data_IF_065560149440
#
_entry.id   IF_065560149440
#
_cell.length_a   1.000
_cell.length_b   1.000
_cell.length_c   1.000
_cell.angle_alpha   90.00
_cell.angle_beta   90.00
_cell.angle_gamma   90.00
#
_symmetry.space_group_name_H-M   'P 1'
#
loop_
_entity.id
_entity.type
_entity.pdbx_description
1 polymer ?
#
# COMPACT_ATOMS: atom_id res chain seq x y z
N UNK A 1 -26.92 -53.96 -24.59
CA UNK A 1 -27.18 -53.03 -24.84
C UNK A 1 -26.84 -51.95 -23.43
N UNK A 2 -25.83 -51.13 -23.75
CA UNK A 2 -25.07 -50.47 -22.36
C UNK A 2 -25.96 -49.53 -21.97
N UNK A 3 -26.17 -49.11 -21.01
CA UNK A 3 -26.48 -47.77 -20.30
C UNK A 3 -25.62 -47.75 -19.14
N UNK A 4 -24.69 -46.85 -19.03
CA UNK A 4 -24.38 -46.31 -18.18
C UNK A 4 -24.46 -44.85 -17.37
N UNK A 5 -25.60 -44.82 -16.52
CA UNK A 5 -25.75 -43.43 -16.24
C UNK A 5 -24.49 -42.61 -15.68
N UNK A 6 -23.69 -41.96 -16.04
CA UNK A 6 -22.66 -41.12 -15.44
C UNK A 6 -23.32 -40.00 -14.85
N UNK A 7 -23.80 -39.67 -13.77
CA UNK A 7 -24.02 -38.25 -13.31
C UNK A 7 -23.06 -37.71 -12.91
N UNK A 8 -22.67 -36.72 -13.99
CA UNK A 8 -21.49 -35.58 -13.80
C UNK A 8 -22.23 -34.83 -13.06
N UNK A 9 -21.90 -34.56 -11.62
CA UNK A 9 -22.11 -33.45 -11.23
C UNK A 9 -20.92 -32.89 -10.74
N UNK A 10 -20.84 -32.24 -12.21
CA UNK A 10 -20.07 -30.59 -11.97
C UNK A 10 -20.26 -29.96 -11.02
N UNK A 11 -19.78 -29.61 -9.77
CA UNK A 11 -19.48 -28.54 -8.86
C UNK A 11 -18.76 -27.66 -9.65
N UNK A 12 -19.55 -27.12 -10.29
CA UNK A 12 -18.80 -25.00 -10.48
C UNK A 12 -18.52 -24.95 -9.20
N UNK A 13 -17.51 -24.83 -8.53
CA UNK A 13 -17.17 -24.00 -7.21
C UNK A 13 -16.84 -22.23 -8.26
N UNK A 14 -17.93 -21.78 -8.24
CA UNK A 14 -17.87 -20.61 -8.56
C UNK A 14 -17.09 -19.82 -8.22
N UNK A 15 -15.13 -19.74 -7.68
CA UNK A 15 -14.65 -18.98 -7.11
C UNK A 15 -15.05 -17.10 -7.18
N UNK A 16 -16.07 -16.90 -6.93
CA UNK A 16 -16.53 -15.14 -6.98
C UNK A 16 -14.35 -14.85 -6.08
N UNK A 17 -13.99 -14.70 -7.02
CA UNK A 17 -12.80 -13.77 -6.69
C UNK A 17 -13.18 -12.61 -6.42
N UNK A 18 -13.55 -12.54 -4.64
CA UNK A 18 -13.52 -10.96 -3.87
C UNK A 18 -12.52 -10.26 -4.15
N UNK A 19 -12.45 -9.55 -4.35
CA UNK A 19 -11.37 -8.60 -4.78
C UNK A 19 -11.55 -8.19 -3.32
N UNK A 20 -10.18 -7.83 -2.36
CA UNK A 20 -9.86 -7.72 -0.94
C UNK A 20 -10.28 -5.97 -1.11
N UNK A 21 -11.43 -5.44 -0.26
CA UNK A 21 -12.02 -4.26 -0.10
C UNK A 21 -10.92 -3.68 0.56
N UNK A 22 -10.86 -2.47 0.44
CA UNK A 22 -9.84 -1.77 1.57
C UNK A 22 -10.83 -1.34 2.93
N UNK A 23 -10.08 -1.15 4.16
CA UNK A 23 -10.87 -1.25 5.26
C UNK A 23 -11.40 0.44 4.97
N UNK A 24 -12.44 0.83 5.41
CA UNK A 24 -13.27 1.89 5.96
C UNK A 24 -12.13 3.10 6.33
N UNK A 25 -12.41 4.54 5.15
CA UNK A 25 -11.65 5.28 5.82
C UNK A 25 -11.10 6.01 7.26
N UNK A 26 -12.25 5.71 7.80
CA UNK A 26 -12.28 6.12 9.50
C UNK A 26 -11.56 4.93 9.99
N UNK A 27 -11.70 3.87 9.67
CA UNK A 27 -10.90 2.71 10.58
C UNK A 27 -9.60 3.23 10.21
N UNK A 28 -8.82 2.85 8.90
CA UNK A 28 -7.24 3.79 8.26
C UNK A 28 -7.09 5.45 9.05
N UNK A 29 -7.57 6.32 9.44
CA UNK A 29 -7.13 6.90 10.08
C UNK A 29 -7.40 6.98 11.56
N UNK A 30 -7.91 6.41 12.11
CA UNK A 30 -8.09 6.33 13.68
C UNK A 30 -6.66 5.15 13.73
N UNK A 31 -6.42 4.02 13.23
CA UNK A 31 -5.40 3.27 12.77
C UNK A 31 -3.64 4.24 13.00
N UNK A 32 -3.55 4.97 11.46
CA UNK A 32 -2.64 5.90 11.27
C UNK A 32 -2.70 6.79 12.67
N UNK A 33 -3.41 7.35 13.42
CA UNK A 33 -3.20 8.07 14.81
C UNK A 33 -2.57 7.27 15.48
N UNK A 34 -3.51 5.95 15.85
CA UNK A 34 -2.87 4.99 17.13
C UNK A 34 -1.66 4.53 16.64
N UNK A 35 -0.91 4.67 15.54
CA UNK A 35 0.41 4.07 15.73
C UNK A 35 1.40 5.18 15.22
N UNK A 36 0.94 6.48 15.96
CA UNK A 36 1.49 7.76 16.17
C UNK A 36 2.04 7.85 14.41
N UNK A 37 1.35 8.09 13.57
CA UNK A 37 1.98 7.98 11.85
C UNK A 37 1.37 8.98 11.42
N UNK A 38 -0.01 9.39 11.58
CA UNK A 38 -0.54 10.64 11.02
C UNK A 38 -1.94 10.60 11.73
N UNK A 39 -2.37 12.22 12.55
CA UNK A 39 -3.23 12.17 13.60
C UNK A 39 -4.60 12.54 12.42
N UNK A 40 -6.13 11.76 12.93
CA UNK A 40 -6.76 12.16 12.46
C UNK A 40 -7.47 13.17 11.67
N UNK A 41 -7.08 14.17 12.71
CA UNK A 41 -7.19 16.01 12.33
C UNK A 41 -6.20 16.16 11.45
N UNK A 42 -5.69 15.88 10.99
CA UNK A 42 -4.35 16.92 9.87
C UNK A 42 -5.55 16.00 8.11
N UNK A 43 -6.03 15.32 7.98
CA UNK A 43 -6.67 14.99 7.08
C UNK A 43 -7.92 15.59 6.19
N UNK A 44 -7.76 16.30 5.31
CA UNK A 44 -8.53 17.39 4.36
C UNK A 44 -9.35 16.34 3.18
N UNK A 45 -10.91 16.71 3.28
CA UNK A 45 -11.56 16.12 1.99
C UNK A 45 -11.15 16.90 0.86
N UNK A 46 -10.98 16.40 -0.26
CA UNK A 46 -10.33 17.52 -1.62
C UNK A 46 -11.64 16.78 -2.68
N UNK A 47 -12.52 16.13 -2.46
CA UNK A 47 -13.63 16.21 -2.87
C UNK A 47 -13.76 16.14 -5.01
N UNK A 48 -13.20 14.61 -4.79
CA UNK A 48 -13.49 14.92 -6.36
C UNK A 48 -14.54 13.71 -6.35
N UNK A 49 -15.72 14.15 -6.23
CA UNK A 49 -17.36 13.32 -6.20
C UNK A 49 -17.20 11.99 -6.35
N UNK A 50 -16.18 11.39 -7.29
CA UNK A 50 -16.28 9.83 -7.74
C UNK A 50 -15.13 9.06 -7.06
N UNK A 51 -14.36 9.32 -5.83
CA UNK A 51 -13.32 8.69 -5.57
C UNK A 51 -13.36 8.70 -3.83
N UNK A 52 -14.13 9.84 -3.53
CA UNK A 52 -13.75 10.07 -2.30
C UNK A 52 -12.00 10.35 -1.35
N UNK A 53 -11.78 11.32 -2.35
CA UNK A 53 -10.33 11.39 -1.92
C UNK A 53 -10.10 12.83 -0.47
N UNK A 54 -9.14 12.26 0.36
CA UNK A 54 -8.54 12.96 0.87
C UNK A 54 -6.94 12.75 1.08
N UNK A 55 -7.07 13.91 1.75
CA UNK A 55 -4.86 14.32 1.91
C UNK A 55 -4.93 14.43 2.76
N UNK A 56 -3.10 14.68 3.27
CA UNK A 56 -2.96 15.41 4.82
C UNK A 56 -1.50 15.38 4.07
N UNK A 57 -0.78 16.55 4.61
CA UNK A 57 0.53 16.93 4.40
C UNK A 57 0.88 17.26 5.56
N UNK A 58 2.00 16.89 6.54
CA UNK A 58 3.20 16.66 7.77
C UNK A 58 3.87 16.58 7.49
N UNK A 59 5.04 18.03 7.48
CA UNK A 59 6.28 17.81 7.79
C UNK A 59 6.83 17.59 6.55
N UNK A 60 6.32 17.77 5.36
CA UNK A 60 6.94 17.61 3.90
C UNK A 60 6.13 16.67 3.15
N UNK A 61 5.73 15.83 4.41
CA UNK A 61 5.09 14.57 3.89
C UNK A 61 3.85 14.63 3.22
N UNK A 62 3.41 14.18 2.59
CA UNK A 62 1.98 14.08 1.78
C UNK A 62 1.65 12.56 1.95
N UNK A 63 0.22 12.51 2.32
CA UNK A 63 -0.50 11.16 2.30
C UNK A 63 -1.66 11.44 1.33
N UNK A 64 -2.21 10.38 0.62
CA UNK A 64 -3.14 10.53 0.33
C UNK A 64 -4.31 9.13 0.40
N UNK A 65 -5.66 8.82 0.07
CA UNK A 65 -6.50 7.80 0.24
C UNK A 65 -7.63 8.40 -0.74
N UNK A 66 -8.35 6.82 -1.23
CA UNK A 66 -9.42 6.97 -1.75
C UNK A 66 -10.26 5.78 -1.38
N UNK A 67 -10.92 5.38 -1.81
CA UNK A 67 -11.85 4.18 -2.37
C UNK A 67 -11.16 3.14 -2.68
N UNK A 68 -9.93 3.40 -3.38
CA UNK A 68 -9.00 2.00 -4.09
C UNK A 68 -7.57 1.90 -3.44
N UNK A 69 -7.09 2.90 -2.90
CA UNK A 69 -5.54 2.76 -2.34
C UNK A 69 -5.42 4.07 -1.74
N UNK A 70 -4.68 3.95 -0.87
CA UNK A 70 -3.95 4.72 0.32
C UNK A 70 -2.16 4.97 0.07
N UNK A 71 -1.86 5.74 0.19
CA UNK A 71 -0.25 5.84 0.27
C UNK A 71 0.02 7.17 1.06
N UNK A 72 1.70 6.92 1.07
CA UNK A 72 2.57 7.80 1.78
C UNK A 72 3.39 8.28 0.83
N UNK A 73 4.04 9.44 0.77
CA UNK A 73 5.06 10.17 -0.03
C UNK A 73 5.65 10.65 1.15
N UNK A 74 6.82 10.43 1.00
CA UNK A 74 7.95 11.07 2.05
C UNK A 74 9.15 11.63 0.97
N UNK A 75 9.41 13.09 0.73
CA UNK A 75 10.53 13.89 0.35
C UNK A 75 11.71 13.47 1.07
N UNK A 76 12.81 13.19 0.75
CA UNK A 76 13.93 13.14 1.60
C UNK A 76 14.68 13.97 0.43
N UNK A 77 15.77 14.87 1.89
CA UNK A 77 16.81 15.80 1.20
C UNK A 77 18.33 15.52 1.87
N UNK A 78 19.30 15.88 1.15
CA UNK A 78 20.46 15.51 1.94
C UNK A 78 21.56 14.88 1.00
N UNK A 79 22.76 14.85 1.55
CA UNK A 79 23.77 14.05 0.83
C UNK A 79 24.00 12.66 0.83
N UNK A 80 24.47 12.13 -0.25
CA UNK A 80 24.33 10.64 -0.37
C UNK A 80 23.88 9.44 1.07
N UNK A 81 24.92 9.74 2.19
CA UNK A 81 25.26 8.99 3.27
C UNK A 81 23.78 9.65 4.05
N UNK A 82 23.44 10.65 4.17
CA UNK A 82 22.60 11.34 4.90
C UNK A 82 20.83 10.39 4.36
N UNK A 83 20.64 10.70 3.07
CA UNK A 83 19.85 9.84 2.01
C UNK A 83 19.75 8.74 2.15
N UNK A 84 21.36 7.56 1.88
CA UNK A 84 20.84 5.75 2.55
C UNK A 84 20.04 5.46 3.82
N UNK A 85 20.71 6.51 4.91
CA UNK A 85 20.11 6.19 6.26
C UNK A 85 18.28 6.55 6.00
N UNK A 86 18.13 7.61 5.72
CA UNK A 86 16.87 8.38 5.28
C UNK A 86 15.64 6.92 4.74
N UNK A 87 16.39 6.72 3.75
CA UNK A 87 15.39 5.36 2.62
C UNK A 87 15.19 4.15 3.77
N UNK A 88 16.14 3.73 4.55
CA UNK A 88 16.35 2.75 5.61
C UNK A 88 15.25 3.70 6.33
N UNK A 89 15.13 4.06 7.46
CA UNK A 89 14.27 4.87 8.35
C UNK A 89 12.82 4.66 7.59
N UNK A 90 12.67 5.42 6.12
CA UNK A 90 11.38 5.12 5.70
C UNK A 90 10.87 3.88 4.80
N UNK A 91 11.66 3.12 5.00
CA UNK A 91 11.08 1.73 4.23
C UNK A 91 10.53 1.15 5.83
N UNK A 92 11.33 1.18 7.42
CA UNK A 92 10.50 1.30 8.16
C UNK A 92 9.23 1.61 8.35
N UNK A 93 9.38 3.04 8.12
CA UNK A 93 7.35 3.52 8.32
C UNK A 93 7.12 3.16 7.34
N UNK A 94 7.13 2.83 6.27
CA UNK A 94 6.32 2.31 4.98
C UNK A 94 5.55 0.65 5.48
N UNK A 95 6.55 0.61 6.06
CA UNK A 95 5.90 -1.35 6.74
C UNK A 95 4.91 -0.79 8.07
N UNK A 96 5.11 0.42 8.92
CA UNK A 96 4.05 0.54 10.12
C UNK A 96 2.75 0.71 9.32
N UNK A 97 3.10 2.11 8.09
CA UNK A 97 1.81 2.66 7.81
C UNK A 97 1.47 1.57 7.24
N UNK A 98 1.86 0.55 6.06
CA UNK A 98 1.33 -0.37 5.65
C UNK A 98 0.06 -1.09 6.76
N UNK A 99 1.11 -1.78 7.37
CA UNK A 99 0.24 -2.35 8.60
C UNK A 99 -1.16 -2.07 9.46
N UNK A 100 -0.80 -0.51 9.78
CA UNK A 100 -1.80 0.62 10.27
C UNK A 100 -2.76 0.44 9.04
N UNK A 101 -3.01 0.25 7.96
CA UNK A 101 -3.51 0.44 6.71
C UNK A 101 -4.47 -0.72 6.91
N UNK A 102 -3.56 -2.48 6.50
CA UNK A 102 -4.89 -3.45 6.34
C UNK A 102 -5.00 -4.17 7.30
N UNK A 103 -4.42 -3.84 8.49
CA UNK A 103 -3.79 -4.82 9.82
C UNK A 103 -3.25 -5.81 9.65
N UNK A 104 -3.15 -6.70 11.28
CA UNK A 104 -2.33 -8.00 10.72
C UNK A 104 -1.41 -8.13 9.91
N UNK A 105 -0.45 -7.63 9.73
CA UNK A 105 0.65 -7.80 9.07
C UNK A 105 1.91 -9.30 9.49
N UNK A 106 1.60 -9.98 9.06
CA UNK A 106 2.61 -11.13 9.82
C UNK A 106 4.18 -10.32 9.20
N UNK A 107 5.16 -11.61 10.77
CA UNK A 107 6.19 -10.95 10.19
C UNK A 107 7.08 -11.19 8.92
N UNK A 108 6.73 -12.20 8.25
CA UNK A 108 6.96 -12.51 6.85
C UNK A 108 6.52 -11.83 5.71
N UNK A 109 5.26 -11.19 5.89
CA UNK A 109 5.02 -10.06 4.85
C UNK A 109 5.28 -9.12 5.03
N UNK A 110 5.94 -8.46 6.47
CA UNK A 110 6.53 -7.49 6.63
C UNK A 110 8.08 -7.36 6.02
N UNK A 111 9.04 -8.40 6.15
CA UNK A 111 9.88 -8.74 5.40
C UNK A 111 9.73 -8.57 3.93
N UNK A 112 8.70 -8.93 3.25
CA UNK A 112 8.39 -8.59 1.91
C UNK A 112 8.56 -7.98 1.71
N UNK A 113 7.82 -6.42 2.48
CA UNK A 113 7.34 -5.60 2.25
C UNK A 113 8.71 -4.98 1.70
N UNK A 114 9.26 -5.05 3.07
CA UNK A 114 11.11 -4.40 2.65
C UNK A 114 11.80 -5.02 1.69
N UNK A 115 11.51 -6.06 1.22
CA UNK A 115 12.23 -6.67 -0.16
C UNK A 115 11.77 -6.35 -1.33
N UNK A 116 10.55 -5.39 -1.57
CA UNK A 116 9.71 -4.86 -2.54
C UNK A 116 10.37 -3.57 -2.54
N UNK A 117 10.77 -2.55 -1.48
CA UNK A 117 11.17 -1.00 -1.29
C UNK A 117 12.80 -1.25 -1.28
N UNK A 118 13.50 -2.60 -1.39
CA UNK A 118 14.70 -2.80 -1.66
C UNK A 118 14.54 -2.59 -2.86
N UNK A 119 14.01 -3.50 -3.50
CA UNK A 119 13.77 -3.69 -4.91
C UNK A 119 13.77 -2.15 -5.99
N UNK A 120 12.54 -1.54 -5.54
CA UNK A 120 12.30 0.05 -5.41
C UNK A 120 13.73 1.03 -6.32
N UNK A 121 14.55 0.65 -4.86
CA UNK A 121 15.94 1.20 -5.45
C UNK A 121 16.73 1.21 -6.30
N UNK A 122 16.27 -0.45 -6.93
CA UNK A 122 17.19 -0.29 -8.07
C UNK A 122 16.44 -0.22 -9.30
N UNK A 123 15.22 0.36 -9.35
CA UNK A 123 14.77 0.48 -10.64
C UNK A 123 14.11 1.61 -10.19
N UNK A 124 14.79 2.84 -10.25
CA UNK A 124 14.42 4.26 -10.06
C UNK A 124 13.39 4.79 -11.36
N UNK A 125 12.45 5.49 -10.98
CA UNK A 125 11.21 6.03 -11.72
C UNK A 125 9.92 5.08 -12.03
N UNK A 126 10.43 3.74 -11.21
CA UNK A 126 9.53 2.57 -11.84
C UNK A 126 8.25 2.05 -10.25
N UNK A 127 7.46 1.65 -10.47
CA UNK A 127 6.72 0.75 -9.31
C UNK A 127 7.19 -0.82 -9.35
N UNK A 128 7.36 -0.94 -8.38
CA UNK A 128 7.19 -2.40 -7.90
C UNK A 128 6.18 -2.80 -7.02
N UNK A 129 5.70 -3.72 -6.96
CA UNK A 129 4.36 -4.10 -6.24
C UNK A 129 4.81 -5.76 -5.69
N UNK A 130 4.13 -5.93 -4.49
CA UNK A 130 3.70 -7.69 -4.03
C UNK A 130 2.25 -7.43 -3.77
N UNK A 131 1.94 -8.60 -3.62
CA UNK A 131 0.70 -9.28 -2.89
C UNK A 131 0.94 -9.38 -1.46
N UNK A 132 -0.22 -8.75 -0.21
CA UNK A 132 0.16 -9.27 0.88
C UNK A 132 -1.63 -8.94 1.41
N UNK A 133 -2.28 -10.08 1.73
CA UNK A 133 -3.08 -10.03 2.33
C UNK A 133 -4.59 -9.72 1.90
N UNK A 134 -3.97 -10.28 0.12
CA UNK A 134 -5.11 -10.01 -0.96
C UNK A 134 -5.10 -8.42 -1.36
N UNK A 135 -4.29 -7.71 -0.56
CA UNK A 135 -3.99 -6.52 -1.66
C UNK A 135 -2.97 -6.10 -1.67
N UNK A 136 -2.54 -5.45 -2.84
CA UNK A 136 -1.49 -4.94 -3.85
C UNK A 136 -0.64 -4.01 -2.89
N UNK A 137 0.54 -4.20 -2.41
CA UNK A 137 1.28 -3.26 -2.06
C UNK A 137 2.37 -3.12 -2.72
N UNK A 138 2.96 -1.52 -3.49
CA UNK A 138 3.77 -0.94 -3.97
C UNK A 138 4.75 -0.16 -3.56
N UNK A 139 5.60 0.36 -3.88
CA UNK A 139 6.45 1.18 -3.96
C UNK A 139 7.59 1.88 -4.90
N UNK A 140 7.95 2.81 -4.94
CA UNK A 140 8.90 3.83 -5.92
C UNK A 140 9.50 4.60 -5.42
N UNK A 141 10.52 4.77 -6.18
CA UNK A 141 11.97 5.81 -5.63
C UNK A 141 11.93 6.58 -6.95
N UNK A 142 11.80 7.85 -6.89
CA UNK A 142 12.33 9.21 -8.16
C UNK A 142 13.34 9.40 -7.54
N UNK A 143 14.92 9.95 -8.22
CA UNK A 143 15.63 10.61 -7.00
C UNK A 143 15.70 11.63 -8.37
N UNK A 144 15.54 12.94 -8.21
CA UNK A 144 15.96 14.68 -8.56
C UNK A 144 17.16 14.28 -7.94
N UNK A 145 17.78 15.80 -8.47
CA UNK A 145 19.04 16.32 -8.33
C UNK A 145 19.83 16.03 -6.59
N UNK A 146 18.37 16.77 -6.33
CA UNK A 146 19.04 17.22 -4.52
C UNK A 146 17.69 16.47 -3.91
N UNK A 147 16.72 15.56 -4.21
CA UNK A 147 15.76 14.84 -3.53
C UNK A 147 15.35 13.80 -4.06
N UNK A 148 14.93 12.63 -3.14
CA UNK A 148 14.56 11.84 -3.36
C UNK A 148 13.17 11.82 -2.72
N UNK A 149 11.98 11.14 -3.81
CA UNK A 149 10.73 10.63 -3.70
C UNK A 149 10.26 9.34 -3.68
N UNK A 150 10.08 8.96 -1.98
CA UNK A 150 9.69 7.76 -1.98
C UNK A 150 8.05 7.68 -1.71
N UNK A 151 7.49 6.65 -2.27
CA UNK A 151 6.65 6.31 -2.20
C UNK A 151 6.29 4.75 -1.92
N UNK A 152 5.30 4.71 -0.87
CA UNK A 152 4.64 3.63 -0.32
C UNK A 152 3.07 3.28 -0.60
N UNK A 153 2.84 2.08 -1.06
CA UNK A 153 0.96 2.26 -0.86
C UNK A 153 0.53 0.87 -0.69
N UNK A 154 -0.86 1.24 -0.33
CA UNK A 154 -1.85 -0.25 -0.44
C UNK A 154 -2.95 0.26 -1.27
N UNK A 155 -2.94 -0.84 -2.57
CA UNK A 155 -4.36 -0.81 -3.65
C UNK A 155 -5.05 -1.95 -2.84
N UNK A 156 -6.18 -2.08 -3.59
CA UNK A 156 -6.59 -3.31 -3.91
C UNK A 156 -6.43 -3.97 -4.79
N UNK A 157 -6.43 -5.29 -4.70
CA UNK A 157 -5.42 -6.18 -5.65
C UNK A 157 -6.38 -6.20 -7.11
N UNK A 158 -5.34 -6.08 -7.82
CA UNK A 158 -5.72 -6.25 -9.78
C UNK A 158 -5.73 -7.58 -9.75
N UNK A 159 -7.44 -8.16 -9.58
CA UNK A 159 -7.03 -9.31 -10.16
C UNK A 159 -7.83 -9.48 -11.42
N UNK A 160 -6.58 -9.22 -12.28
CA UNK A 160 -6.54 -9.84 -13.94
C UNK A 160 -6.12 -11.51 -13.95
#
# INVERSE_FOLDING_TARGET
>A
MKKCLFLLTCLIFSFSCHAAQLPAFDIVKKNLDTYGLLKASEWKFIGDTKKNTHVAIVDGNQYWANNRAIAAIFKLTGNEQVLEKKLMDTAVLCVQFSKAVIENLTEEQGKELLATMAAATRVEGRQVSTSVNSFRYYASIDKGTSDIVFTCGISQGDFN
#
